data_IF_857020727456
#
_entry.id   IF_857020727456
#
_cell.length_a   1.000
_cell.length_b   1.000
_cell.length_c   1.000
_cell.angle_alpha   90.00
_cell.angle_beta   90.00
_cell.angle_gamma   90.00
#
_symmetry.space_group_name_H-M   'P 1'
#
loop_
_entity.id
_entity.type
_entity.pdbx_description
1 polymer ?
#
# COMPACT_ATOMS: atom_id res chain seq x y z
N UNK A 1 11.81 -20.56 -29.27
CA UNK A 1 11.50 -19.95 -28.03
C UNK A 1 10.81 -18.66 -27.96
N UNK A 2 9.52 -18.91 -28.42
CA UNK A 2 8.42 -17.81 -28.65
C UNK A 2 8.80 -16.41 -27.99
N UNK A 3 9.10 -15.81 -29.06
CA UNK A 3 8.46 -13.90 -28.61
C UNK A 3 7.25 -13.53 -28.44
N UNK A 4 6.59 -14.10 -27.33
CA UNK A 4 5.78 -13.87 -26.43
C UNK A 4 5.90 -12.98 -25.33
N UNK A 5 6.32 -11.27 -26.48
CA UNK A 5 6.98 -10.02 -26.26
C UNK A 5 6.06 -9.50 -24.91
N UNK A 6 6.62 -9.41 -23.45
CA UNK A 6 6.15 -8.45 -22.51
C UNK A 6 4.95 -7.30 -22.61
N UNK A 7 3.62 -7.54 -22.82
CA UNK A 7 2.87 -7.00 -22.75
C UNK A 7 2.71 -6.11 -21.62
N UNK A 8 3.66 -4.81 -21.34
CA UNK A 8 3.18 -3.98 -20.55
C UNK A 8 1.88 -3.27 -20.31
N UNK A 9 0.99 -3.68 -19.86
CA UNK A 9 -0.72 -3.10 -19.89
C UNK A 9 -0.97 -2.51 -18.31
N UNK A 10 -0.27 -1.12 -19.43
CA UNK A 10 -0.74 0.09 -18.16
C UNK A 10 -2.07 0.87 -18.60
N UNK A 11 -2.84 0.37 -18.70
CA UNK A 11 -3.83 0.73 -19.04
C UNK A 11 -4.71 0.96 -17.90
N UNK A 12 -4.17 1.10 -16.95
CA UNK A 12 -5.23 1.41 -15.61
C UNK A 12 -4.42 2.51 -14.76
N UNK A 13 -3.18 2.86 -15.64
CA UNK A 13 -2.05 4.09 -15.03
C UNK A 13 -2.76 4.98 -15.66
N UNK A 14 -2.73 6.59 -14.19
CA UNK A 14 -3.31 7.59 -14.13
C UNK A 14 -2.87 8.18 -15.05
N UNK A 15 -3.36 9.15 -15.93
CA UNK A 15 -3.20 9.90 -16.87
C UNK A 15 -2.78 11.01 -16.28
N UNK A 16 -1.76 11.72 -17.37
CA UNK A 16 -1.39 12.88 -16.87
C UNK A 16 -1.90 13.96 -16.21
N UNK A 17 -3.51 14.22 -16.34
CA UNK A 17 -4.17 15.11 -15.45
C UNK A 17 -5.15 14.25 -14.45
N UNK A 18 -4.85 13.31 -14.35
CA UNK A 18 -6.21 12.42 -13.57
C UNK A 18 -5.18 12.05 -11.83
N UNK A 19 -3.99 12.48 -12.33
CA UNK A 19 -2.86 11.84 -11.07
C UNK A 19 -3.40 12.89 -9.87
N UNK A 20 -4.37 13.40 -9.69
CA UNK A 20 -4.48 14.17 -8.34
C UNK A 20 -5.76 13.56 -7.72
N UNK A 21 -6.25 13.03 -8.29
CA UNK A 21 -7.67 12.01 -7.24
C UNK A 21 -7.22 10.62 -6.76
N UNK A 22 -6.31 9.92 -7.71
CA UNK A 22 -5.70 8.65 -7.10
C UNK A 22 -4.60 8.37 -7.69
N UNK A 23 -3.54 8.29 -8.02
CA UNK A 23 -2.28 8.12 -8.54
C UNK A 23 -1.82 6.45 -8.57
N UNK A 24 -1.86 5.90 -9.84
CA UNK A 24 -1.83 4.41 -10.17
C UNK A 24 -0.50 4.37 -10.56
N UNK A 25 0.39 3.38 -10.25
CA UNK A 25 2.10 3.42 -10.64
C UNK A 25 1.49 2.57 -11.46
N UNK A 26 2.82 2.27 -12.92
CA UNK A 26 2.90 1.64 -13.87
C UNK A 26 3.51 0.28 -13.49
N UNK A 27 3.04 -0.92 -14.15
CA UNK A 27 4.02 -2.26 -13.24
C UNK A 27 5.75 -1.94 -13.35
N UNK A 28 5.99 -1.37 -14.52
CA UNK A 28 7.46 -1.56 -14.41
C UNK A 28 7.80 -0.59 -13.38
N UNK A 29 7.00 0.46 -12.58
CA UNK A 29 7.76 1.33 -11.51
C UNK A 29 8.99 0.62 -10.61
N UNK A 30 9.83 0.80 -10.43
CA UNK A 30 10.48 0.48 -9.37
C UNK A 30 10.51 1.00 -8.05
N UNK A 31 10.12 0.27 -7.09
CA UNK A 31 9.56 0.86 -5.78
C UNK A 31 10.84 0.38 -4.90
N UNK A 32 11.11 1.09 -4.27
CA UNK A 32 12.04 0.91 -3.01
C UNK A 32 11.93 -0.31 -2.08
N UNK A 33 12.24 -1.43 -2.44
CA UNK A 33 12.29 -1.94 -1.03
C UNK A 33 12.97 -1.39 -0.16
N UNK A 34 12.44 -1.18 1.35
CA UNK A 34 12.77 -1.15 2.70
C UNK A 34 14.40 -2.31 2.92
N UNK A 35 13.68 -3.53 2.34
CA UNK A 35 14.73 -4.74 3.16
C UNK A 35 16.30 -4.51 2.13
N UNK A 36 17.04 -4.63 2.59
CA UNK A 36 18.45 -5.16 2.02
C UNK A 36 18.50 -6.50 1.98
N UNK A 37 18.22 -7.20 0.53
CA UNK A 37 18.28 -8.45 0.39
C UNK A 37 19.85 -9.06 1.19
N UNK A 38 20.86 -8.31 1.35
CA UNK A 38 21.73 -9.25 1.68
C UNK A 38 21.69 -9.71 2.91
N UNK A 39 20.85 -8.90 4.24
CA UNK A 39 21.04 -9.46 5.56
C UNK A 39 19.74 -10.01 5.59
N UNK A 40 18.34 -9.84 4.43
CA UNK A 40 17.24 -10.48 4.51
C UNK A 40 17.14 -12.29 5.11
N UNK A 41 17.98 -12.77 4.62
CA UNK A 41 18.77 -14.44 5.03
C UNK A 41 19.66 -15.07 6.21
N UNK A 42 19.30 -13.49 7.06
CA UNK A 42 20.38 -13.91 7.70
C UNK A 42 20.19 -14.75 8.75
N UNK A 43 20.94 -15.19 9.67
CA UNK A 43 21.32 -15.81 11.32
C UNK A 43 20.81 -14.69 12.20
N UNK A 44 21.44 -13.22 12.03
CA UNK A 44 21.06 -12.23 12.56
C UNK A 44 19.13 -11.61 12.39
N UNK A 45 18.92 -11.79 11.81
CA UNK A 45 17.35 -11.24 11.26
C UNK A 45 16.78 -12.20 11.99
N UNK A 46 17.21 -13.76 11.84
CA UNK A 46 15.96 -14.60 12.34
C UNK A 46 15.50 -14.25 14.01
N UNK A 47 17.36 -14.30 14.35
CA UNK A 47 17.25 -13.51 16.35
C UNK A 47 16.35 -12.86 16.52
N UNK A 48 16.40 -11.49 15.65
CA UNK A 48 15.44 -10.22 16.12
C UNK A 48 14.30 -10.57 15.61
N UNK A 49 13.80 -11.23 14.82
CA UNK A 49 12.45 -11.75 14.48
C UNK A 49 11.94 -12.39 15.40
N UNK A 50 12.79 -13.37 16.14
CA UNK A 50 11.95 -14.29 17.52
C UNK A 50 12.49 -13.46 18.38
N UNK A 51 12.55 -12.52 19.06
CA UNK A 51 12.78 -11.69 19.73
C UNK A 51 11.63 -10.56 19.17
N UNK A 52 11.26 -10.07 18.16
CA UNK A 52 10.14 -9.27 18.20
C UNK A 52 8.56 -9.76 18.34
N UNK A 53 8.65 -11.33 17.45
CA UNK A 53 7.28 -11.82 17.59
C UNK A 53 7.02 -12.00 18.74
N UNK A 54 7.68 -12.28 20.32
CA UNK A 54 7.18 -12.28 21.44
C UNK A 54 6.98 -10.85 22.12
N UNK A 55 7.90 -9.97 21.33
CA UNK A 55 7.33 -8.62 22.44
C UNK A 55 5.94 -7.89 21.74
N UNK A 56 5.68 -8.22 23.05
CA UNK A 56 3.98 -7.74 23.43
C UNK A 56 3.57 -6.36 23.39
N UNK A 57 4.72 -5.19 23.14
CA UNK A 57 4.99 -4.35 22.95
C UNK A 57 5.09 -3.31 22.36
N UNK A 58 5.19 -3.95 20.74
CA UNK A 58 4.70 -3.81 19.53
C UNK A 58 3.03 -4.28 18.90
N UNK A 59 2.27 -5.09 19.91
CA UNK A 59 0.80 -5.64 19.76
C UNK A 59 -0.18 -4.24 20.37
N UNK A 60 -1.14 -4.00 19.24
CA UNK A 60 -1.99 -3.38 19.72
C UNK A 60 -2.87 -3.63 21.27
N UNK A 61 -2.86 -2.66 21.98
CA UNK A 61 -3.70 -3.41 23.12
C UNK A 61 -4.83 -3.87 23.19
N UNK A 62 -5.80 -3.26 22.28
CA UNK A 62 -7.20 -3.93 22.44
C UNK A 62 -8.05 -4.38 20.82
N UNK A 63 -8.77 -4.95 21.18
CA UNK A 63 -9.46 -6.36 20.09
C UNK A 63 -9.90 -5.13 19.09
N UNK A 64 -9.78 -5.13 17.74
CA UNK A 64 -10.30 -4.22 16.76
C UNK A 64 -11.60 -5.08 16.05
N UNK A 65 -11.79 -6.29 16.21
CA UNK A 65 -13.06 -7.02 16.09
C UNK A 65 -13.78 -6.32 16.57
N UNK A 66 -15.12 -5.66 16.39
CA UNK A 66 -16.08 -4.72 16.92
C UNK A 66 -16.04 -3.82 17.32
N UNK A 67 -14.77 -3.46 17.42
CA UNK A 67 -14.46 -1.97 17.43
C UNK A 67 -15.25 -1.35 16.39
N UNK A 68 -16.10 0.14 17.17
CA UNK A 68 -16.68 0.68 16.37
C UNK A 68 -16.17 1.70 15.17
N UNK A 69 -15.99 2.35 14.27
CA UNK A 69 -15.01 3.03 13.78
C UNK A 69 -14.99 4.30 14.13
N UNK A 70 -14.40 5.12 14.57
CA UNK A 70 -14.10 6.21 15.06
C UNK A 70 -14.66 7.38 14.09
N UNK A 71 -15.77 7.41 14.03
CA UNK A 71 -16.58 8.14 12.71
C UNK A 71 -17.23 7.22 12.22
N UNK A 72 -18.39 7.58 12.13
CA UNK A 72 -19.57 6.28 11.36
C UNK A 72 -19.19 6.75 9.85
N UNK A 73 -19.50 5.75 8.91
CA UNK A 73 -20.07 6.12 7.58
C UNK A 73 -21.09 7.53 7.25
N UNK A 74 -20.56 8.70 6.64
CA UNK A 74 -21.27 9.55 6.55
C UNK A 74 -21.33 10.02 4.77
N UNK A 75 -22.01 9.81 3.77
CA UNK A 75 -22.47 9.82 2.49
C UNK A 75 -22.02 11.48 2.22
N UNK A 76 -20.69 11.73 1.08
CA UNK A 76 -20.74 13.05 1.14
C UNK A 76 -21.96 14.18 0.78
N UNK A 77 -21.90 14.82 0.69
CA UNK A 77 -23.16 16.28 0.45
C UNK A 77 -23.03 16.07 -1.25
N UNK A 78 -24.40 16.95 -1.51
CA UNK A 78 -24.45 17.20 -2.90
C UNK A 78 -23.47 17.60 -3.72
N UNK A 79 -22.28 18.25 -3.29
CA UNK A 79 -21.18 18.70 -3.91
C UNK A 79 -19.53 18.45 -3.53
N UNK A 80 -19.89 17.21 -2.41
CA UNK A 80 -18.87 17.09 -1.84
C UNK A 80 -18.17 15.92 -2.72
N UNK A 81 -17.08 16.67 -3.31
CA UNK A 81 -15.98 16.01 -4.03
C UNK A 81 -16.49 15.89 -5.96
N UNK A 82 -17.03 17.04 -6.00
CA UNK A 82 -17.37 17.26 -7.27
C UNK A 82 -16.54 18.25 -7.53
N UNK A 83 -15.40 18.61 -8.79
CA UNK A 83 -14.78 19.45 -8.71
C UNK A 83 -15.94 20.69 -9.16
N UNK A 84 -15.30 21.93 -8.66
CA UNK A 84 -16.00 23.13 -9.31
C UNK A 84 -15.30 23.82 -10.39
N UNK A 85 -15.92 23.79 -11.19
CA UNK A 85 -15.28 24.49 -12.66
C UNK A 85 -15.04 26.26 -12.21
N UNK A 86 -13.87 26.49 -12.94
CA UNK A 86 -13.76 28.02 -12.80
C UNK A 86 -14.45 28.78 -13.87
#
# INVERSE_FOLDING_TARGET
>A
MSSEDRISNNDYVSRQGDKKQIPVQPDESRVEDPIDERMADTDEQLARDDADAIDKSNMMKERTRHAKPSGGYREPGDEEGIPVDD
#
